data_IF_836148848893
#
_entry.id   IF_836148848893
#
_cell.length_a   1.000
_cell.length_b   1.000
_cell.length_c   1.000
_cell.angle_alpha   90.00
_cell.angle_beta   90.00
_cell.angle_gamma   90.00
#
_symmetry.space_group_name_H-M   'P 1'
#
loop_
_entity.id
_entity.type
_entity.pdbx_description
1 polymer ?
#
# COMPACT_ATOMS: atom_id res chain seq x y z
N UNK A 1 8.38 14.99 -7.56
CA UNK A 1 7.75 13.54 -7.02
C UNK A 1 8.95 12.89 -6.28
N UNK A 2 8.48 12.43 -5.10
CA UNK A 2 9.57 11.90 -3.98
C UNK A 2 8.55 10.60 -3.45
N UNK A 3 9.66 9.50 -4.61
CA UNK A 3 8.96 8.16 -5.15
C UNK A 3 8.51 7.50 -3.63
N UNK A 4 9.29 7.94 -2.22
CA UNK A 4 9.17 7.10 -1.14
C UNK A 4 7.49 8.19 -0.53
N UNK A 5 7.07 8.95 -0.72
CA UNK A 5 6.07 9.27 -0.20
C UNK A 5 4.72 9.58 -1.40
N UNK A 6 5.07 9.01 -2.35
CA UNK A 6 3.99 8.87 -3.19
C UNK A 6 2.95 7.86 -2.75
N UNK A 7 1.33 7.78 -3.39
CA UNK A 7 0.41 7.07 -3.56
C UNK A 7 0.45 6.04 -4.83
N UNK A 8 1.49 6.46 -5.50
CA UNK A 8 1.42 5.71 -6.78
C UNK A 8 2.72 4.61 -6.60
N UNK A 9 3.45 4.33 -5.45
CA UNK A 9 4.51 3.59 -5.46
C UNK A 9 3.55 2.44 -4.77
N UNK A 10 2.47 1.57 -6.25
CA UNK A 10 1.79 0.28 -5.73
C UNK A 10 1.86 -0.25 -7.15
N UNK A 11 1.16 -1.79 -7.09
CA UNK A 11 0.98 -2.13 -8.42
C UNK A 11 -0.22 -1.82 -8.80
N UNK A 12 -0.11 -1.71 -10.19
CA UNK A 12 -1.72 -0.61 -10.81
C UNK A 12 -2.77 -1.84 -10.56
N UNK A 13 -2.43 -2.94 -10.46
CA UNK A 13 -3.89 -3.87 -9.61
C UNK A 13 -4.22 -3.75 -8.25
N UNK A 14 -4.01 -2.85 -7.76
CA UNK A 14 -4.59 -2.35 -6.16
C UNK A 14 -5.18 -1.28 -6.57
N UNK A 15 -4.87 -0.29 -7.71
CA UNK A 15 -5.68 1.03 -8.14
C UNK A 15 -7.11 0.76 -8.97
N UNK A 16 -7.06 -0.48 -9.61
CA UNK A 16 -8.16 -1.02 -10.59
C UNK A 16 -8.65 -1.70 -9.23
N UNK A 17 -8.74 -2.26 -8.45
CA UNK A 17 -9.53 -2.96 -7.54
C UNK A 17 -10.04 -1.69 -6.69
N UNK A 18 -9.30 -1.00 -6.12
CA UNK A 18 -10.20 0.29 -5.15
C UNK A 18 -11.60 1.31 -6.47
N UNK A 19 -11.27 1.31 -7.74
CA UNK A 19 -12.13 1.69 -8.30
C UNK A 19 -13.47 0.76 -8.70
N UNK A 20 -13.15 -0.42 -8.66
CA UNK A 20 -14.10 -1.59 -8.16
C UNK A 20 -14.74 -1.03 -7.29
N UNK A 21 -14.18 -1.66 -6.28
CA UNK A 21 -15.30 -1.76 -4.66
C UNK A 21 -15.65 -0.08 -4.47
N UNK A 22 -15.37 0.94 -5.23
CA UNK A 22 -15.73 2.53 -4.98
C UNK A 22 -16.65 1.97 -5.79
N UNK A 23 -17.12 1.66 -7.23
CA UNK A 23 -18.20 1.49 -8.23
C UNK A 23 -18.97 0.87 -7.57
N UNK A 24 -18.84 -0.42 -7.19
CA UNK A 24 -19.79 -1.32 -6.37
C UNK A 24 -20.30 -0.68 -5.34
N UNK A 25 -19.93 0.30 -4.19
CA UNK A 25 -20.22 0.63 -2.68
C UNK A 25 -19.79 -0.31 -1.62
N UNK A 26 -18.59 -1.09 -2.31
CA UNK A 26 -18.59 -2.11 -0.80
C UNK A 26 -17.14 -0.99 -0.22
N UNK A 27 -18.13 -0.85 0.72
CA UNK A 27 -17.65 0.40 1.96
C UNK A 27 -17.03 -0.75 3.46
N UNK A 28 -17.32 -2.13 3.37
CA UNK A 28 -17.28 -2.87 5.03
C UNK A 28 -16.17 -3.13 5.14
N UNK A 29 -15.78 -3.01 6.64
CA UNK A 29 -14.30 -3.94 6.98
C UNK A 29 -13.77 -5.06 6.77
N UNK A 30 -12.96 -3.96 5.86
CA UNK A 30 -11.64 -5.69 5.62
C UNK A 30 -10.43 -6.08 6.69
N UNK A 31 -10.00 -7.06 6.30
CA UNK A 31 -8.89 -7.35 7.50
C UNK A 31 -7.86 -8.15 6.34
N UNK A 32 -6.66 -7.35 6.72
CA UNK A 32 -5.33 -8.28 5.92
C UNK A 32 -4.33 -8.60 6.69
N UNK A 33 -3.51 -9.51 6.76
CA UNK A 33 -2.36 -10.01 7.24
C UNK A 33 -1.05 -10.54 6.82
N UNK A 34 -0.26 -9.33 7.40
CA UNK A 34 1.30 -9.61 7.03
C UNK A 34 1.69 -10.78 7.74
N UNK A 35 2.49 -11.94 7.19
CA UNK A 35 3.42 -13.12 7.11
C UNK A 35 4.63 -13.50 6.42
N UNK A 36 5.30 -14.27 6.54
CA UNK A 36 6.40 -14.53 6.22
C UNK A 36 6.27 -16.24 5.99
N UNK A 37 5.72 -16.45 4.64
CA UNK A 37 5.67 -18.35 4.63
C UNK A 37 6.81 -18.99 5.01
N UNK A 38 8.13 -18.47 4.54
CA UNK A 38 9.30 -19.53 4.36
C UNK A 38 10.56 -18.15 5.25
N UNK A 39 11.64 -18.82 6.30
CA UNK A 39 12.38 -18.01 6.37
C UNK A 39 13.32 -18.70 5.56
N UNK A 40 14.79 -18.02 5.46
CA UNK A 40 16.02 -18.40 4.84
C UNK A 40 16.67 -18.98 5.36
N UNK A 41 17.38 -20.61 5.41
CA UNK A 41 17.82 -21.66 5.64
C UNK A 41 18.65 -21.17 6.73
N UNK A 42 19.21 -20.33 6.21
CA UNK A 42 20.48 -19.37 7.35
C UNK A 42 20.05 -18.51 8.69
N UNK A 43 18.60 -18.79 9.06
CA UNK A 43 17.97 -18.55 10.13
C UNK A 43 16.70 -18.44 10.56
N UNK A 44 16.50 -19.10 11.83
CA UNK A 44 15.20 -19.08 12.33
C UNK A 44 14.58 -18.04 13.10
N UNK A 45 14.65 -17.05 12.68
CA UNK A 45 13.88 -15.90 13.16
C UNK A 45 13.65 -14.94 12.02
N UNK A 46 12.48 -14.37 12.52
CA UNK A 46 12.05 -12.91 11.46
C UNK A 46 12.63 -11.94 12.77
N UNK A 47 12.82 -10.79 11.70
CA UNK A 47 12.89 -9.39 12.93
C UNK A 47 12.34 -8.45 12.01
N UNK A 48 11.23 -7.71 12.44
CA UNK A 48 10.35 -6.62 11.65
C UNK A 48 11.21 -5.58 12.27
N UNK A 49 11.48 -4.83 11.12
CA UNK A 49 12.41 -3.21 11.38
C UNK A 49 11.31 -2.40 10.06
N UNK A 50 11.31 -1.32 10.46
CA UNK A 50 10.38 -0.42 9.55
C UNK A 50 9.30 -0.05 9.52
N UNK A 51 8.35 -0.79 10.99
CA UNK A 51 7.25 -0.85 11.80
C UNK A 51 6.58 0.78 11.08
N UNK A 52 7.51 1.90 12.14
CA UNK A 52 7.25 3.11 12.43
C UNK A 52 7.23 3.89 10.48
N UNK A 53 7.95 3.57 10.31
CA UNK A 53 8.08 4.13 8.91
C UNK A 53 7.06 4.07 8.44
N UNK A 54 6.62 2.62 8.05
CA UNK A 54 5.32 2.25 6.92
C UNK A 54 3.83 2.69 7.76
N UNK A 55 4.09 3.00 9.19
CA UNK A 55 2.77 3.47 9.66
C UNK A 55 2.75 5.28 9.82
N UNK A 56 3.93 5.67 9.76
CA UNK A 56 3.65 7.12 9.60
C UNK A 56 3.69 7.68 7.92
N UNK A 57 3.87 6.52 6.82
CA UNK A 57 3.58 6.37 5.94
C UNK A 57 2.21 6.39 5.48
N UNK A 58 1.72 5.50 5.98
CA UNK A 58 -0.37 5.01 5.80
C UNK A 58 -0.85 6.52 6.54
N UNK A 59 -0.62 6.46 7.72
CA UNK A 59 -1.08 7.82 8.23
C UNK A 59 -1.22 8.91 7.40
N UNK A 60 -0.04 9.26 6.39
CA UNK A 60 -0.51 10.15 6.20
C UNK A 60 -0.35 10.46 4.43
N UNK A 61 -0.89 9.05 3.92
CA UNK A 61 -1.07 8.46 2.32
C UNK A 61 -2.02 9.65 1.74
N UNK A 62 -1.69 10.14 0.49
CA UNK A 62 -2.65 11.31 0.24
C UNK A 62 -1.89 11.16 -1.77
N UNK A 63 -3.12 11.05 -2.27
CA UNK A 63 -2.80 11.44 -3.88
C UNK A 63 -2.49 13.03 -3.87
N UNK A 64 -0.89 13.47 -4.56
CA UNK A 64 -0.83 14.92 -4.86
C UNK A 64 -1.12 15.14 -6.22
N UNK A 65 -2.09 16.46 -6.79
CA UNK A 65 -2.44 17.02 -7.36
C UNK A 65 -1.61 16.06 -9.06
N UNK A 66 -0.60 16.41 -9.13
CA UNK A 66 0.13 15.84 -10.40
C UNK A 66 -0.03 14.24 -10.01
N UNK A 67 -0.18 13.48 -9.37
CA UNK A 67 -0.60 12.20 -9.31
C UNK A 67 -1.65 12.03 -9.54
N UNK A 68 -2.84 13.19 -9.00
CA UNK A 68 -4.37 12.74 -9.95
C UNK A 68 -4.65 13.15 -11.36
N UNK A 69 -3.78 14.33 -11.69
CA UNK A 69 -4.05 14.46 -13.14
C UNK A 69 -2.98 13.37 -14.15
N UNK A 70 -2.02 12.85 -13.89
CA UNK A 70 -1.44 11.41 -14.44
C UNK A 70 -2.43 10.35 -14.00
N UNK A 71 -3.06 10.12 -13.39
CA UNK A 71 -4.10 8.77 -13.18
C UNK A 71 -5.31 9.30 -14.34
N UNK A 72 -5.74 10.74 -14.19
CA UNK A 72 -7.01 11.15 -15.18
C UNK A 72 -6.80 10.60 -16.56
N UNK A 73 -5.82 10.64 -16.87
CA UNK A 73 -5.05 10.63 -18.63
C UNK A 73 -4.63 12.24 -19.20
#
# INVERSE_FOLDING_TARGET
>A
MNLANSALLTDLYQLTMLQTYHAERMQETAVFELFARRLPSEREFLLAAGLEQALDYLENLRFATEELDWLAG
#
